data_IF_043253525678
#
_entry.id   IF_043253525678
#
_cell.length_a   1.000
_cell.length_b   1.000
_cell.length_c   1.000
_cell.angle_alpha   90.00
_cell.angle_beta   90.00
_cell.angle_gamma   90.00
#
_symmetry.space_group_name_H-M   'P 1'
#
loop_
_entity.id
_entity.type
_entity.pdbx_description
1 polymer ?
#
# COMPACT_ATOMS: atom_id res chain seq x y z
N UNK A 1 27.01 -15.90 -17.22
CA UNK A 1 26.58 -17.04 -16.09
C UNK A 1 26.20 -16.25 -14.91
N UNK A 2 25.61 -15.96 -14.32
CA UNK A 2 25.30 -15.74 -12.99
C UNK A 2 25.39 -16.94 -11.74
N UNK A 3 26.19 -16.48 -11.20
CA UNK A 3 26.21 -18.26 -10.32
C UNK A 3 26.74 -17.88 -8.66
N UNK A 4 25.43 -18.21 -8.04
CA UNK A 4 24.87 -17.65 -6.86
C UNK A 4 25.48 -19.14 -5.91
N UNK A 5 26.20 -18.80 -4.83
CA UNK A 5 26.60 -19.76 -3.85
C UNK A 5 25.35 -19.73 -2.24
N UNK A 6 25.09 -20.53 -2.06
CA UNK A 6 24.23 -20.81 -0.88
C UNK A 6 24.76 -21.68 0.36
N UNK A 7 24.37 -20.95 1.63
CA UNK A 7 25.26 -21.79 2.89
C UNK A 7 24.32 -22.24 3.87
N UNK A 8 24.13 -23.40 4.32
CA UNK A 8 23.54 -23.65 5.31
C UNK A 8 23.52 -23.76 6.94
N UNK A 9 23.27 -22.63 7.45
CA UNK A 9 23.75 -22.40 8.67
C UNK A 9 23.62 -23.30 9.91
N UNK A 10 22.06 -23.79 9.55
CA UNK A 10 21.50 -24.90 10.93
C UNK A 10 20.68 -25.68 10.17
N UNK A 11 19.87 -26.59 10.53
CA UNK A 11 19.17 -27.40 10.32
C UNK A 11 17.78 -27.48 11.43
N UNK A 12 16.53 -28.02 11.02
CA UNK A 12 15.30 -28.13 11.75
C UNK A 12 15.67 -29.48 12.24
N UNK A 13 14.88 -29.82 13.49
CA UNK A 13 14.77 -30.57 14.14
C UNK A 13 13.67 -31.66 13.78
N UNK A 14 13.39 -31.13 12.85
CA UNK A 14 12.18 -32.11 12.80
C UNK A 14 12.49 -33.16 11.28
N UNK A 15 13.85 -32.67 10.81
CA UNK A 15 14.41 -33.51 9.23
C UNK A 15 15.68 -33.43 9.87
N UNK A 16 16.31 -34.80 8.63
CA UNK A 16 17.67 -34.87 8.79
C UNK A 16 18.15 -34.08 7.85
N UNK A 17 19.28 -33.75 8.37
CA UNK A 17 20.00 -33.18 7.19
C UNK A 17 20.47 -33.23 5.81
N UNK A 18 19.94 -34.68 5.69
CA UNK A 18 19.97 -35.51 4.26
C UNK A 18 18.78 -34.84 3.37
N UNK A 19 17.67 -34.85 4.75
CA UNK A 19 16.39 -34.34 4.08
C UNK A 19 16.41 -32.99 3.63
N UNK A 20 16.69 -31.72 4.34
CA UNK A 20 16.79 -30.62 4.49
C UNK A 20 17.81 -30.23 3.60
N UNK A 21 18.96 -30.65 3.05
CA UNK A 21 19.59 -30.89 1.83
C UNK A 21 18.94 -30.61 0.40
N UNK A 22 18.38 -31.77 0.58
CA UNK A 22 17.70 -32.45 -1.19
C UNK A 22 16.24 -31.66 -1.03
N UNK A 23 15.78 -31.07 -0.14
CA UNK A 23 14.47 -30.19 -0.02
C UNK A 23 14.93 -28.88 -0.84
N UNK A 24 16.14 -28.93 -0.35
CA UNK A 24 16.83 -27.17 -0.91
C UNK A 24 17.35 -27.12 -2.02
N UNK A 25 18.63 -28.44 -2.31
CA UNK A 25 18.68 -28.68 -3.71
C UNK A 25 17.00 -29.03 -4.53
N UNK A 26 16.12 -29.69 -4.60
CA UNK A 26 14.96 -29.22 -5.32
C UNK A 26 14.71 -28.13 -5.29
N UNK A 27 14.66 -27.20 -4.44
CA UNK A 27 14.28 -26.09 -4.43
C UNK A 27 15.09 -24.69 -5.25
N UNK A 28 16.55 -24.90 -5.09
CA UNK A 28 17.07 -24.18 -6.06
C UNK A 28 17.19 -24.69 -7.33
N UNK A 29 16.86 -25.75 -7.92
CA UNK A 29 16.81 -26.48 -9.22
C UNK A 29 15.48 -26.01 -9.89
N UNK A 30 14.17 -25.68 -9.10
CA UNK A 30 13.34 -24.43 -9.24
C UNK A 30 13.57 -24.12 -10.66
N UNK A 31 14.54 -22.74 -10.29
CA UNK A 31 14.85 -21.65 -10.85
C UNK A 31 15.87 -21.90 -11.47
N UNK A 32 16.89 -22.84 -11.33
CA UNK A 32 17.98 -23.24 -12.16
C UNK A 32 17.50 -23.80 -13.37
N UNK A 33 17.15 -24.56 -13.66
CA UNK A 33 16.70 -25.07 -14.50
C UNK A 33 16.16 -24.49 -15.53
N UNK A 34 15.33 -23.53 -15.21
CA UNK A 34 14.53 -22.54 -16.37
C UNK A 34 15.27 -21.16 -16.76
N UNK A 35 16.57 -20.96 -16.26
CA UNK A 35 17.35 -19.97 -16.21
C UNK A 35 18.55 -20.07 -16.68
N UNK A 36 19.74 -19.26 -16.22
CA UNK A 36 20.61 -19.24 -16.75
C UNK A 36 21.64 -19.22 -15.41
N UNK A 37 20.83 -18.72 -14.66
CA UNK A 37 21.43 -18.95 -13.24
C UNK A 37 22.01 -20.78 -12.69
N UNK A 38 23.58 -20.83 -11.99
CA UNK A 38 23.75 -21.62 -11.56
C UNK A 38 23.93 -21.36 -9.96
N UNK A 39 23.87 -22.80 -8.99
CA UNK A 39 23.61 -22.55 -7.11
C UNK A 39 24.92 -23.56 -7.02
N UNK A 40 25.62 -23.04 -5.88
CA UNK A 40 26.26 -23.89 -5.42
C UNK A 40 26.69 -24.01 -4.17
N UNK A 41 26.10 -24.92 -3.19
CA UNK A 41 26.73 -25.27 -1.58
C UNK A 41 27.80 -24.69 -1.40
N UNK A 42 28.07 -23.95 -0.28
CA UNK A 42 29.60 -23.46 0.38
C UNK A 42 29.22 -24.28 1.96
N UNK A 43 30.31 -24.62 2.45
CA UNK A 43 30.24 -25.11 3.97
C UNK A 43 31.22 -24.31 4.89
N UNK A 44 31.76 -23.06 4.19
CA UNK A 44 32.62 -22.24 4.85
C UNK A 44 32.64 -20.73 4.05
N UNK A 45 33.05 -19.69 5.13
CA UNK A 45 32.74 -18.33 4.41
C UNK A 45 31.33 -17.85 4.23
N UNK A 46 31.23 -16.71 4.04
CA UNK A 46 29.38 -15.78 3.32
C UNK A 46 29.66 -16.52 2.11
N UNK A 47 28.25 -16.65 2.42
CA UNK A 47 27.57 -17.56 0.79
C UNK A 47 26.73 -15.79 0.11
N UNK A 48 25.99 -16.25 -1.19
CA UNK A 48 25.03 -15.13 -1.50
C UNK A 48 23.87 -15.18 -0.55
N UNK A 49 23.19 -16.30 -0.63
CA UNK A 49 21.96 -16.55 0.25
C UNK A 49 22.76 -17.69 1.21
N UNK A 50 22.52 -17.19 2.68
CA UNK A 50 22.38 -17.61 3.65
C UNK A 50 21.07 -18.15 4.28
N UNK A 51 21.23 -19.55 4.69
CA UNK A 51 19.92 -20.41 4.85
C UNK A 51 19.94 -20.75 6.21
N UNK A 52 18.62 -20.62 7.32
CA UNK A 52 18.77 -20.72 9.00
C UNK A 52 17.18 -20.98 9.10
N UNK A 53 16.84 -22.16 10.35
CA UNK A 53 15.89 -22.08 10.94
C UNK A 53 16.16 -21.56 12.21
N UNK A 54 14.99 -20.76 12.79
CA UNK A 54 15.12 -19.70 13.47
C UNK A 54 13.48 -19.36 14.25
N UNK A 55 13.72 -18.91 15.23
CA UNK A 55 12.39 -19.01 16.63
C UNK A 55 11.94 -17.47 16.53
N UNK A 56 9.96 -17.46 16.84
CA UNK A 56 10.37 -16.09 17.14
C UNK A 56 11.31 -14.75 17.00
N UNK A 57 11.66 -13.54 17.92
CA UNK A 57 13.04 -12.98 17.34
C UNK A 57 14.17 -13.37 16.44
N UNK A 58 15.00 -13.47 15.63
CA UNK A 58 16.24 -13.64 15.47
C UNK A 58 16.53 -12.68 14.78
N UNK A 59 17.31 -11.59 14.88
CA UNK A 59 18.35 -10.97 15.10
C UNK A 59 17.89 -9.91 13.65
N UNK A 60 17.44 -10.09 12.70
CA UNK A 60 16.97 -9.45 11.45
C UNK A 60 15.72 -8.17 11.64
N UNK A 61 14.94 -8.16 12.29
CA UNK A 61 14.15 -7.53 12.44
C UNK A 61 12.70 -7.45 12.38
N UNK A 62 12.56 -8.68 11.96
CA UNK A 62 11.31 -9.44 11.54
C UNK A 62 10.79 -10.71 12.50
N UNK A 63 10.71 -10.76 13.23
CA UNK A 63 10.19 -11.82 14.32
C UNK A 63 9.36 -12.73 13.48
N UNK A 64 9.52 -13.78 13.94
CA UNK A 64 8.30 -15.26 13.27
C UNK A 64 7.16 -15.12 14.65
N UNK A 65 5.81 -15.74 14.54
CA UNK A 65 5.04 -15.25 15.70
C UNK A 65 4.50 -17.06 16.13
N UNK A 66 5.29 -17.76 15.71
CA UNK A 66 5.31 -19.35 16.54
C UNK A 66 4.22 -20.01 15.06
N UNK A 67 3.61 -21.24 15.62
CA UNK A 67 2.85 -22.53 14.79
C UNK A 67 2.17 -22.06 13.85
N UNK A 68 1.93 -21.53 12.64
CA UNK A 68 1.09 -20.93 11.91
C UNK A 68 1.60 -19.66 11.31
N UNK A 69 0.70 -19.43 10.31
CA UNK A 69 0.66 -17.93 9.99
C UNK A 69 2.20 -17.02 8.60
N UNK A 70 3.36 -17.20 9.66
CA UNK A 70 4.47 -16.87 9.32
C UNK A 70 5.68 -17.79 9.07
N UNK A 71 5.32 -19.11 7.90
CA UNK A 71 6.36 -19.80 8.26
C UNK A 71 7.54 -19.78 7.36
N UNK A 72 8.01 -18.78 6.64
CA UNK A 72 9.49 -18.28 6.66
C UNK A 72 9.05 -16.99 5.96
N UNK A 73 10.40 -16.07 5.90
CA UNK A 73 10.78 -15.40 5.13
C UNK A 73 12.11 -15.32 4.33
N UNK A 74 11.94 -14.27 3.29
CA UNK A 74 13.44 -13.99 2.61
C UNK A 74 13.79 -12.52 2.13
N UNK A 75 15.22 -12.55 1.96
CA UNK A 75 15.12 -11.08 1.65
C UNK A 75 15.46 -10.93 0.33
N UNK A 76 14.94 -9.66 -0.56
CA UNK A 76 15.58 -9.70 -1.87
C UNK A 76 17.17 -9.45 -2.06
N UNK A 77 17.48 -9.48 -3.12
CA UNK A 77 18.92 -9.64 -3.75
C UNK A 77 19.45 -8.08 -3.61
N UNK A 78 20.43 -8.31 -2.18
CA UNK A 78 20.94 -7.11 -2.07
C UNK A 78 22.62 -7.22 -0.84
N UNK A 79 23.22 -6.56 -0.41
CA UNK A 79 24.56 -6.79 0.37
C UNK A 79 24.07 -6.86 1.88
N UNK A 80 24.78 -7.39 2.16
CA UNK A 80 24.39 -8.26 3.77
C UNK A 80 23.79 -9.33 3.67
N UNK A 81 22.59 -9.10 4.16
CA UNK A 81 21.45 -10.30 4.47
C UNK A 81 20.92 -9.85 3.52
N UNK A 82 20.77 -9.66 1.97
CA UNK A 82 20.06 -9.47 1.03
C UNK A 82 20.37 -11.03 0.22
N UNK A 83 19.30 -11.32 0.28
CA UNK A 83 19.28 -12.84 -0.17
C UNK A 83 18.82 -14.04 0.69
N UNK A 84 19.50 -13.60 1.87
CA UNK A 84 19.15 -14.58 3.33
C UNK A 84 17.62 -15.27 3.44
N UNK A 85 17.69 -16.32 3.96
CA UNK A 85 16.11 -17.28 3.51
C UNK A 85 16.04 -17.79 5.33
N UNK A 86 14.53 -17.71 5.77
CA UNK A 86 15.00 -18.08 7.51
C UNK A 86 13.37 -18.45 7.35
N UNK A 87 13.55 -19.85 7.79
CA UNK A 87 12.81 -20.68 7.97
C UNK A 87 11.88 -20.57 9.56
N UNK A 88 10.91 -20.49 9.95
CA UNK A 88 10.36 -20.83 11.80
C UNK A 88 10.50 -21.81 11.61
N UNK A 89 11.18 -22.12 12.94
CA UNK A 89 11.54 -23.66 13.56
C UNK A 89 10.74 -24.03 14.52
N UNK A 90 9.38 -23.10 14.80
CA UNK A 90 8.29 -23.43 15.66
C UNK A 90 7.54 -23.82 14.48
N UNK A 91 7.20 -24.02 13.27
CA UNK A 91 6.39 -25.14 12.17
C UNK A 91 6.77 -26.66 12.49
N UNK A 92 6.31 -27.39 12.13
CA UNK A 92 6.31 -28.88 11.43
C UNK A 92 6.85 -29.33 10.70
N UNK A 93 8.19 -29.47 10.58
CA UNK A 93 8.42 -29.35 8.70
C UNK A 93 8.46 -31.07 8.27
N UNK A 94 8.08 -31.15 7.32
CA UNK A 94 8.45 -32.23 6.47
C UNK A 94 8.32 -32.34 5.19
N UNK A 95 8.71 -33.53 4.72
CA UNK A 95 9.07 -33.68 3.42
C UNK A 95 8.80 -34.82 2.45
N UNK A 96 8.06 -34.86 1.49
CA UNK A 96 7.22 -35.38 0.40
C UNK A 96 5.78 -36.09 1.24
N UNK A 97 5.37 -35.34 2.46
CA UNK A 97 3.96 -35.47 2.87
C UNK A 97 3.49 -34.31 2.69
N UNK A 98 1.90 -34.03 2.72
CA UNK A 98 0.81 -33.16 2.87
C UNK A 98 0.37 -32.90 4.48
N UNK A 99 1.20 -33.57 5.24
CA UNK A 99 0.57 -33.71 6.88
C UNK A 99 1.71 -32.37 7.14
N UNK A 100 1.45 -31.38 7.81
CA UNK A 100 2.65 -30.66 8.15
C UNK A 100 2.94 -29.35 7.26
N UNK A 101 4.09 -29.03 7.28
CA UNK A 101 4.63 -27.73 6.09
C UNK A 101 5.47 -28.61 5.28
N UNK A 102 5.64 -28.39 3.93
CA UNK A 102 6.20 -29.03 2.86
C UNK A 102 7.54 -28.38 3.32
N UNK A 103 8.79 -28.57 3.23
CA UNK A 103 9.79 -27.50 3.22
C UNK A 103 10.41 -26.99 1.78
N UNK A 104 10.11 -28.23 1.20
CA UNK A 104 10.67 -27.85 -0.36
C UNK A 104 9.51 -26.88 -1.19
N UNK A 105 8.54 -27.11 -0.86
CA UNK A 105 7.60 -25.61 -1.34
C UNK A 105 7.84 -24.37 -1.02
N UNK A 106 7.74 -24.59 0.66
CA UNK A 106 8.19 -23.09 1.06
C UNK A 106 9.46 -22.55 1.00
N UNK A 107 10.69 -23.57 0.56
CA UNK A 107 12.05 -23.05 0.14
C UNK A 107 11.90 -23.01 -1.01
N UNK A 108 11.52 -23.51 -2.14
CA UNK A 108 11.26 -22.88 -3.45
C UNK A 108 10.36 -21.30 -3.23
N UNK A 109 9.30 -21.40 -2.54
CA UNK A 109 8.81 -19.48 -2.45
C UNK A 109 10.14 -18.76 -2.01
N UNK A 110 10.43 -18.66 -0.83
CA UNK A 110 11.82 -18.31 -0.69
C UNK A 110 12.50 -17.81 -1.37
N UNK A 111 13.52 -18.91 -1.90
CA UNK A 111 14.65 -19.16 -2.88
C UNK A 111 14.30 -17.82 -3.95
N UNK A 112 12.44 -18.13 -4.73
CA UNK A 112 11.97 -17.21 -5.62
C UNK A 112 12.16 -15.42 -4.84
N UNK A 113 12.04 -15.43 -3.54
CA UNK A 113 12.13 -13.51 -2.98
C UNK A 113 13.72 -13.26 -3.23
N UNK A 114 14.83 -14.43 -2.33
CA UNK A 114 15.92 -13.93 -2.57
C UNK A 114 16.00 -14.60 -3.97
N UNK A 115 15.45 -14.71 -4.96
CA UNK A 115 16.29 -14.08 -6.69
C UNK A 115 15.14 -12.56 -6.89
N UNK A 116 14.47 -12.00 -6.26
CA UNK A 116 13.97 -10.91 -6.67
C UNK A 116 12.60 -11.09 -7.39
N UNK A 117 11.44 -12.11 -7.12
CA UNK A 117 10.53 -12.02 -7.47
C UNK A 117 9.41 -11.88 -5.99
N UNK A 118 9.08 -10.86 -6.49
CA UNK A 118 7.49 -10.47 -5.62
C UNK A 118 6.47 -11.46 -5.21
N UNK A 119 5.94 -11.30 -4.33
CA UNK A 119 4.80 -12.64 -4.25
C UNK A 119 4.07 -12.21 -5.44
N UNK A 120 3.07 -13.73 -6.32
CA UNK A 120 2.22 -13.54 -7.44
C UNK A 120 0.69 -13.86 -6.69
N UNK A 121 0.03 -12.95 -7.61
CA UNK A 121 -1.88 -13.08 -7.21
C UNK A 121 -2.30 -14.48 -7.98
N UNK A 122 -1.27 -15.10 -8.66
CA UNK A 122 -2.10 -16.13 -9.53
C UNK A 122 -1.94 -17.35 -8.31
N UNK A 123 -3.58 -17.38 -8.27
CA UNK A 123 -3.21 -18.83 -7.20
C UNK A 123 -2.97 -20.19 -8.37
N UNK A 124 -2.08 -20.69 -7.77
CA UNK A 124 -1.27 -21.92 -8.44
C UNK A 124 0.00 -21.58 -8.60
N UNK A 125 0.36 -20.18 -8.59
CA UNK A 125 2.01 -19.89 -8.67
C UNK A 125 2.44 -20.43 -7.33
N UNK A 126 3.90 -20.60 -7.58
CA UNK A 126 4.62 -20.91 -6.46
C UNK A 126 4.63 -19.58 -5.39
N UNK A 127 5.09 -18.50 -5.96
CA UNK A 127 5.49 -17.25 -5.31
C UNK A 127 3.74 -16.60 -4.53
N UNK A 128 2.71 -17.63 -4.99
CA UNK A 128 1.46 -17.07 -4.22
C UNK A 128 1.06 -17.20 -2.75
N UNK A 129 1.25 -16.08 -1.99
CA UNK A 129 1.62 -15.95 -0.26
C UNK A 129 0.97 -16.53 0.20
N UNK A 130 0.04 -17.87 0.19
CA UNK A 130 -0.72 -18.06 1.24
C UNK A 130 -0.17 -19.67 0.52
N UNK A 131 0.46 -20.61 1.69
CA UNK A 131 1.03 -21.69 1.68
C UNK A 131 -0.34 -23.08 1.28
N UNK A 132 -0.09 -23.53 -0.12
CA UNK A 132 -0.62 -24.17 -0.91
C UNK A 132 -1.24 -25.48 -0.79
N UNK A 133 0.20 -26.04 0.23
CA UNK A 133 0.20 -27.16 0.40
C UNK A 133 0.79 -28.06 -0.52
N UNK A 134 1.75 -29.28 0.04
CA UNK A 134 2.43 -29.89 -1.21
C UNK A 134 2.43 -30.91 -2.25
N UNK A 135 2.56 -30.05 -3.62
CA UNK A 135 2.15 -30.96 -4.35
C UNK A 135 3.22 -31.55 -5.18
N UNK A 136 2.74 -32.87 -5.16
CA UNK A 136 3.72 -34.19 -5.61
C UNK A 136 3.77 -33.84 -7.43
N UNK A 137 5.34 -34.65 -7.97
CA UNK A 137 5.79 -33.92 -9.11
C UNK A 137 5.77 -32.36 -9.84
N UNK A 138 5.84 -31.66 -8.36
CA UNK A 138 5.48 -30.02 -8.61
C UNK A 138 6.47 -30.13 -10.00
N UNK A 139 5.92 -28.57 -11.04
CA UNK A 139 6.18 -28.05 -12.13
C UNK A 139 5.79 -26.46 -11.95
N UNK A 140 6.57 -25.78 -12.29
CA UNK A 140 6.65 -24.47 -11.83
C UNK A 140 5.74 -23.71 -12.71
N UNK A 141 4.72 -23.11 -12.11
CA UNK A 141 3.67 -22.18 -12.89
C UNK A 141 4.40 -21.05 -14.22
N UNK A 142 3.62 -21.04 -15.30
CA UNK A 142 3.72 -20.02 -15.94
C UNK A 142 4.48 -19.10 -15.95
N UNK A 143 3.79 -18.14 -14.59
CA UNK A 143 3.42 -17.00 -14.27
C UNK A 143 5.32 -16.67 -13.77
N UNK A 144 5.12 -17.71 -12.51
CA UNK A 144 6.89 -17.21 -11.96
C UNK A 144 8.17 -17.48 -12.93
N UNK A 145 7.81 -18.82 -14.03
CA UNK A 145 8.64 -19.16 -15.50
C UNK A 145 8.82 -17.92 -15.85
N UNK A 146 8.05 -16.73 -16.18
CA UNK A 146 7.94 -15.43 -17.72
C UNK A 146 8.44 -14.80 -15.98
N UNK A 147 8.24 -14.51 -15.18
CA UNK A 147 8.84 -13.68 -13.88
C UNK A 147 10.67 -14.09 -13.65
N UNK A 148 10.76 -15.15 -13.42
CA UNK A 148 12.23 -15.17 -13.22
C UNK A 148 12.89 -15.39 -14.53
N UNK A 149 12.60 -15.30 -15.99
CA UNK A 149 12.85 -15.36 -17.00
C UNK A 149 13.38 -13.80 -17.41
N UNK A 150 11.98 -12.66 -16.74
CA UNK A 150 12.18 -11.64 -17.18
C UNK A 150 13.41 -11.10 -16.61
N UNK A 151 13.80 -11.48 -15.03
CA UNK A 151 15.12 -10.98 -14.28
C UNK A 151 16.50 -11.36 -15.12
N UNK A 152 16.07 -12.77 -15.37
CA UNK A 152 17.80 -13.35 -15.82
C UNK A 152 17.71 -13.94 -16.59
N UNK A 153 16.74 -13.69 -17.78
CA UNK A 153 16.96 -14.56 -19.09
C UNK A 153 16.75 -15.78 -19.24
N UNK A 154 15.91 -16.39 -20.37
CA UNK A 154 15.32 -18.02 -20.41
C UNK A 154 16.86 -18.87 -20.49
N UNK A 155 16.99 -19.46 -20.14
CA UNK A 155 18.01 -21.03 -20.50
C UNK A 155 17.68 -21.47 -22.31
N UNK A 156 18.29 -20.68 -23.08
CA UNK A 156 18.48 -20.88 -24.36
C UNK A 156 18.42 -22.81 -24.72
N UNK A 157 17.68 -23.01 -24.98
CA UNK A 157 17.41 -24.35 -25.60
C UNK A 157 18.60 -24.83 -26.77
N UNK A 158 19.47 -24.99 -27.31
CA UNK A 158 19.71 -25.44 -28.42
C UNK A 158 18.84 -25.60 -29.54
N UNK A 159 19.31 -24.46 -30.37
CA UNK A 159 18.62 -23.94 -31.80
C UNK A 159 18.28 -25.21 -32.86
N UNK A 160 17.08 -25.81 -33.07
CA UNK A 160 16.98 -26.44 -34.35
C UNK A 160 17.00 -25.69 -35.46
N UNK A 161 17.58 -26.05 -36.43
CA UNK A 161 17.64 -25.11 -37.89
C UNK A 161 16.24 -25.57 -38.53
N UNK A 162 15.54 -24.14 -38.90
CA UNK A 162 14.44 -23.90 -39.70
C UNK A 162 14.47 -24.88 -41.46
N UNK A 163 13.77 -25.78 -41.76
CA UNK A 163 13.39 -26.20 -42.93
C UNK A 163 12.50 -24.73 -44.08
N UNK A 164 12.80 -25.03 -45.20
CA UNK A 164 12.12 -24.21 -45.86
C UNK A 164 10.44 -24.66 -46.78
N UNK A 165 9.60 -24.25 -47.98
CA UNK A 165 8.16 -24.29 -47.18
C UNK A 165 7.82 -24.73 -48.82
N UNK A 166 6.01 -24.90 -48.54
CA UNK A 166 5.33 -25.32 -49.54
C UNK A 166 3.93 -25.68 -48.68
N UNK A 167 2.58 -25.78 -49.55
CA UNK A 167 1.90 -25.18 -50.17
C UNK A 167 0.45 -24.64 -50.63
N UNK A 168 -0.34 -23.82 -51.08
CA UNK A 168 -1.55 -23.61 -51.41
C UNK A 168 -2.79 -24.07 -51.94
N UNK A 169 -3.77 -24.25 -51.84
CA UNK A 169 -4.89 -24.10 -52.94
C UNK A 169 -6.30 -23.54 -52.32
N UNK A 170 -7.64 -23.27 -53.45
CA UNK A 170 -8.06 -22.00 -53.37
C UNK A 170 -9.36 -23.01 -53.77
N UNK A 171 -10.56 -22.47 -53.63
CA UNK A 171 -11.59 -22.07 -55.08
C UNK A 171 -12.40 -21.17 -55.06
N UNK A 172 -12.06 -19.88 -55.60
CA UNK A 172 -13.26 -18.85 -56.28
C UNK A 172 -14.58 -19.47 -56.93
N UNK A 173 -15.50 -18.65 -57.41
CA UNK A 173 -16.31 -17.32 -57.38
C UNK A 173 -17.69 -17.51 -57.99
N UNK A 174 -17.94 -16.17 -57.50
CA UNK A 174 -19.43 -15.46 -58.71
C UNK A 174 -19.99 -14.20 -58.19
N UNK A 175 -20.01 -13.66 -59.69
CA UNK A 175 -21.12 -12.22 -59.25
C UNK A 175 -22.13 -11.96 -60.47
N UNK A 176 -23.07 -11.02 -60.25
CA UNK A 176 -22.91 -9.60 -60.29
C UNK A 176 -23.97 -8.45 -59.61
N UNK A 177 -23.70 -7.59 -60.07
CA UNK A 177 -24.23 -5.82 -59.21
C UNK A 177 -24.96 -5.62 -60.41
N UNK A 178 -25.86 -4.30 -59.82
CA UNK A 178 -25.63 -3.46 -58.73
C UNK A 178 -27.01 -2.80 -58.73
N UNK A 179 -27.29 -1.98 -57.39
CA UNK A 179 -28.15 -0.94 -57.13
C UNK A 179 -27.25 -0.10 -56.42
N UNK A 180 -28.09 1.72 -56.09
CA UNK A 180 -27.11 2.41 -55.63
C UNK A 180 -27.31 3.08 -54.33
N UNK A 181 -26.15 3.97 -53.49
CA UNK A 181 -26.42 4.44 -52.41
C UNK A 181 -26.46 6.04 -52.37
N UNK A 182 -26.93 6.93 -51.28
CA UNK A 182 -26.79 8.27 -51.17
C UNK A 182 -25.45 8.15 -50.37
N UNK A 183 -25.09 8.76 -50.21
CA UNK A 183 -23.77 9.81 -48.73
C UNK A 183 -24.25 10.72 -48.02
N UNK A 184 -23.79 10.96 -47.14
CA UNK A 184 -24.26 12.00 -46.00
C UNK A 184 -24.45 13.44 -46.45
N UNK A 185 -25.45 13.97 -45.65
CA UNK A 185 -25.67 15.49 -45.46
C UNK A 185 -24.80 15.64 -44.44
N UNK A 186 -23.96 17.13 -43.87
CA UNK A 186 -23.01 17.50 -43.07
C UNK A 186 -23.89 18.16 -41.70
N UNK A 187 -23.94 18.39 -41.05
CA UNK A 187 -24.41 18.94 -39.62
C UNK A 187 -23.27 20.06 -39.62
N UNK A 188 -24.05 21.40 -39.13
CA UNK A 188 -23.52 22.52 -38.75
C UNK A 188 -24.00 23.21 -37.79
N UNK A 189 -23.19 23.53 -36.78
CA UNK A 189 -23.84 24.05 -35.50
C UNK A 189 -24.29 25.28 -35.63
N UNK A 190 -25.50 25.70 -34.56
CA UNK A 190 -25.86 27.24 -34.97
C UNK A 190 -25.12 28.24 -34.06
N UNK A 191 -24.62 29.44 -34.68
CA UNK A 191 -23.77 30.69 -33.74
C UNK A 191 -24.66 31.20 -32.92
N UNK A 192 -23.16 31.24 -31.57
CA UNK A 192 -24.44 32.14 -30.65
C UNK A 192 -24.24 33.42 -30.84
N UNK A 193 -25.52 34.06 -30.18
CA UNK A 193 -25.95 35.50 -30.28
C UNK A 193 -25.37 35.97 -28.78
N UNK A 194 -24.68 37.00 -28.33
CA UNK A 194 -23.86 37.79 -27.22
C UNK A 194 -25.10 38.65 -26.41
N UNK A 195 -26.16 38.36 -25.66
CA UNK A 195 -26.75 39.36 -24.34
C UNK A 195 -26.07 39.12 -23.21
N UNK A 196 -25.18 40.20 -22.70
CA UNK A 196 -24.57 40.64 -21.38
C UNK A 196 -25.60 40.69 -20.32
N UNK A 197 -25.75 39.69 -18.91
CA UNK A 197 -26.47 40.29 -17.84
C UNK A 197 -25.39 41.25 -17.12
N UNK A 198 -26.02 41.74 -15.96
CA UNK A 198 -25.28 42.49 -14.84
C UNK A 198 -24.77 41.67 -14.04
N UNK A 199 -23.60 42.09 -13.37
CA UNK A 199 -22.56 41.40 -12.31
C UNK A 199 -23.26 41.17 -11.16
N UNK A 200 -23.18 39.54 -10.61
CA UNK A 200 -23.43 39.34 -9.28
C UNK A 200 -22.12 39.48 -8.32
N UNK A 201 -22.78 39.84 -7.15
CA UNK A 201 -21.65 39.83 -6.11
C UNK A 201 -21.23 38.69 -5.73
N UNK A 202 -20.76 37.56 -6.21
CA UNK A 202 -20.62 36.19 -5.50
C UNK A 202 -19.10 36.08 -5.48
N UNK A 203 -17.96 35.40 -5.18
CA UNK A 203 -16.67 35.01 -5.32
C UNK A 203 -16.81 33.85 -6.57
N UNK A 204 -16.61 34.16 -7.55
CA UNK A 204 -16.39 33.32 -8.59
C UNK A 204 -14.98 32.80 -8.57
N UNK A 205 -15.24 31.52 -8.27
CA UNK A 205 -14.35 30.45 -7.98
C UNK A 205 -14.34 29.76 -9.27
N UNK A 206 -13.91 30.51 -10.66
CA UNK A 206 -13.79 29.51 -11.68
C UNK A 206 -12.81 28.67 -11.79
N UNK A 207 -12.78 27.37 -12.22
CA UNK A 207 -12.33 26.29 -12.56
C UNK A 207 -10.43 26.59 -12.81
N UNK A 208 -9.92 27.26 -12.75
CA UNK A 208 -8.96 27.98 -13.62
C UNK A 208 -7.78 28.40 -12.44
N UNK A 209 -8.32 28.50 -11.16
CA UNK A 209 -7.24 29.13 -9.89
C UNK A 209 -7.54 28.22 -9.27
N UNK A 210 -5.47 27.99 -8.72
CA UNK A 210 -4.72 27.14 -8.03
C UNK A 210 -5.09 27.03 -6.80
N UNK A 211 -5.82 26.24 -5.90
CA UNK A 211 -5.95 26.48 -4.25
C UNK A 211 -4.40 27.29 -3.91
N UNK A 212 -4.33 27.79 -2.66
CA UNK A 212 -3.77 28.61 -1.81
C UNK A 212 -3.52 27.68 -0.88
N UNK A 213 -2.28 26.77 -1.28
CA UNK A 213 -1.76 26.10 0.01
C UNK A 213 -1.42 25.74 1.71
N UNK A 214 -1.47 27.86 1.43
CA UNK A 214 -1.51 27.57 3.11
C UNK A 214 -2.94 27.94 3.68
N UNK A 215 -3.50 27.96 3.04
CA UNK A 215 -4.80 28.39 3.66
C UNK A 215 -6.03 27.03 3.40
N UNK A 216 -6.03 26.66 2.22
CA UNK A 216 -6.90 25.72 1.94
C UNK A 216 -6.29 24.04 3.00
N UNK A 217 -7.45 23.38 3.35
CA UNK A 217 -7.53 21.95 3.36
C UNK A 217 -7.52 21.16 2.21
N UNK A 218 -7.05 19.63 2.35
CA UNK A 218 -6.79 18.89 1.62
C UNK A 218 -8.14 17.91 1.39
N UNK A 219 -8.41 17.28 0.18
CA UNK A 219 -9.41 16.58 -0.41
C UNK A 219 -9.03 14.81 0.03
N UNK A 220 -7.63 14.64 -0.31
CA UNK A 220 -7.11 13.20 -0.58
C UNK A 220 -5.45 13.02 -0.06
N UNK A 221 -4.88 12.52 0.53
CA UNK A 221 -3.75 12.25 0.11
C UNK A 221 -3.11 10.97 0.56
N UNK A 222 -1.67 10.62 -0.27
CA UNK A 222 -1.13 9.13 -0.36
C UNK A 222 0.34 9.74 -0.19
N UNK A 223 0.96 8.98 0.35
CA UNK A 223 2.45 8.64 0.02
C UNK A 223 2.55 7.75 -1.26
N UNK A 224 3.31 7.94 -2.27
CA UNK A 224 3.39 7.22 -3.56
C UNK A 224 4.92 7.29 -3.99
N UNK A 225 5.13 6.14 -4.21
CA UNK A 225 6.99 6.26 -4.57
C UNK A 225 8.15 7.50 -3.76
N UNK A 226 7.90 7.46 -2.80
CA UNK A 226 8.21 7.90 -1.75
C UNK A 226 8.48 9.53 -1.71
N UNK A 227 7.40 10.02 -2.74
CA UNK A 227 7.11 11.25 -2.41
C UNK A 227 5.33 11.51 -1.86
N UNK A 228 4.74 12.36 -1.54
CA UNK A 228 3.41 12.54 -0.71
C UNK A 228 2.69 13.67 -1.68
N UNK A 229 1.44 12.91 -2.54
CA UNK A 229 0.83 13.50 -3.34
C UNK A 229 -0.40 14.07 -2.31
N UNK A 230 -0.66 15.27 -2.02
CA UNK A 230 -1.79 16.16 -1.74
C UNK A 230 -2.81 16.66 -2.59
N UNK A 231 -4.23 16.24 -2.31
CA UNK A 231 -5.04 16.58 -3.39
C UNK A 231 -5.94 18.08 -3.18
N UNK A 232 -6.18 18.50 -4.12
CA UNK A 232 -7.40 19.56 -3.72
C UNK A 232 -8.07 19.76 -4.65
N UNK A 233 -9.34 19.35 -5.41
CA UNK A 233 -10.22 19.37 -6.04
C UNK A 233 -9.21 18.63 -7.33
N UNK A 234 -9.20 19.52 -8.47
CA UNK A 234 -8.46 18.59 -9.33
C UNK A 234 -6.89 19.61 -9.86
N UNK A 235 -6.29 19.68 -8.17
CA UNK A 235 -5.08 20.17 -8.31
C UNK A 235 -4.49 19.60 -7.22
N UNK A 236 -2.79 19.63 -7.53
CA UNK A 236 -2.07 18.40 -6.31
C UNK A 236 -0.94 19.51 -5.79
N UNK A 237 -0.39 18.70 -5.03
CA UNK A 237 1.30 19.40 -4.80
C UNK A 237 1.77 17.86 -4.64
N UNK A 238 3.07 17.71 -5.07
CA UNK A 238 4.29 16.55 -4.46
C UNK A 238 5.40 17.47 -3.74
N UNK A 239 5.22 16.42 -2.28
CA UNK A 239 6.28 16.46 -1.78
C UNK A 239 7.03 15.82 -1.52
N UNK A 240 8.27 16.15 -1.41
CA UNK A 240 9.29 15.55 -0.90
C UNK A 240 10.48 15.77 0.20
N UNK A 241 11.44 14.93 1.15
CA UNK A 241 11.81 15.23 2.02
C UNK A 241 12.61 16.74 1.89
N UNK A 242 12.39 17.57 1.37
CA UNK A 242 13.12 18.72 0.87
C UNK A 242 11.95 19.91 1.03
N UNK A 243 10.85 19.10 0.69
CA UNK A 243 9.75 19.84 1.00
C UNK A 243 8.39 20.00 -0.35
N UNK A 244 7.97 21.16 -0.50
CA UNK A 244 7.16 20.85 -1.80
C UNK A 244 8.05 21.22 -3.43
N UNK A 245 8.02 20.45 -4.26
CA UNK A 245 9.00 20.22 -5.55
C UNK A 245 8.32 21.78 -5.92
N UNK A 246 9.43 21.86 -6.94
CA UNK A 246 9.00 23.30 -7.98
C UNK A 246 8.17 22.97 -9.30
N UNK A 247 7.36 24.13 -8.89
CA UNK A 247 6.14 24.10 -10.25
C UNK A 247 5.08 23.80 -10.17
N UNK A 248 4.89 23.41 -8.54
CA UNK A 248 3.48 22.63 -7.60
C UNK A 248 2.62 23.81 -7.41
N UNK A 249 1.23 23.85 -7.28
CA UNK A 249 0.30 22.98 -7.38
C UNK A 249 0.18 22.81 -9.05
N UNK A 250 0.23 21.40 -9.15
CA UNK A 250 -0.31 21.11 -10.95
C UNK A 250 -1.76 20.70 -10.92
N UNK A 251 -2.63 20.81 -11.92
CA UNK A 251 -3.61 20.46 -12.32
C UNK A 251 -3.42 18.78 -12.89
N UNK A 252 -4.72 18.31 -12.08
CA UNK A 252 -4.63 16.40 -12.23
C UNK A 252 -4.79 15.68 -13.49
N UNK A 253 -5.12 16.74 -14.19
CA UNK A 253 -5.13 15.90 -15.95
C UNK A 253 -3.79 16.44 -16.24
N UNK A 254 -2.99 16.97 -16.37
CA UNK A 254 -1.80 17.36 -16.96
C UNK A 254 -0.87 16.17 -16.65
N UNK A 255 -0.97 15.50 -15.31
CA UNK A 255 0.03 14.71 -14.89
C UNK A 255 -1.15 13.34 -14.54
N UNK A 256 -2.14 13.00 -14.39
CA UNK A 256 -2.85 11.91 -14.32
C UNK A 256 -3.48 11.57 -15.36
N UNK A 257 -3.19 10.75 -16.76
CA UNK A 257 -3.46 11.06 -17.79
C UNK A 257 -4.67 9.50 -17.94
N UNK A 258 -5.35 10.00 -19.02
CA UNK A 258 -7.21 9.59 -19.34
C UNK A 258 -8.18 9.17 -18.47
N UNK A 259 -7.66 10.29 -17.14
CA UNK A 259 -9.17 10.68 -16.38
C UNK A 259 -10.63 10.68 -16.71
N UNK A 260 -11.21 10.51 -16.62
CA UNK A 260 -12.49 10.87 -16.51
C UNK A 260 -12.91 12.29 -16.52
N UNK A 261 -13.40 13.02 -17.66
CA UNK A 261 -13.27 14.82 -17.79
C UNK A 261 -14.61 15.05 -16.37
N UNK A 262 -15.52 14.17 -16.02
CA UNK A 262 -16.43 14.38 -15.29
C UNK A 262 -15.64 14.21 -13.39
N UNK A 263 -15.02 13.77 -13.53
CA UNK A 263 -14.37 13.69 -12.11
C UNK A 263 -14.01 15.05 -11.81
N UNK A 264 -14.22 15.30 -10.37
CA UNK A 264 -13.94 17.07 -10.15
C UNK A 264 -12.65 17.49 -8.92
N UNK A 265 -12.58 15.66 -8.11
CA UNK A 265 -12.05 15.92 -6.82
C UNK A 265 -11.88 13.98 -6.98
N UNK A 266 -10.93 13.60 -6.23
CA UNK A 266 -10.42 12.17 -5.60
C UNK A 266 -10.99 12.44 -3.55
N UNK A 267 -11.73 11.60 -3.40
CA UNK A 267 -11.94 11.70 -2.11
C UNK A 267 -11.16 10.89 -1.08
N UNK A 268 -10.82 9.90 -1.74
CA UNK A 268 -9.36 9.21 -1.68
C UNK A 268 -8.31 8.45 -2.26
N UNK A 269 -7.35 8.37 -1.77
CA UNK A 269 -5.64 8.11 -2.96
C UNK A 269 -5.26 7.01 -2.00
N UNK A 270 -4.54 5.58 -2.51
CA UNK A 270 -2.99 4.97 -2.13
C UNK A 270 -2.42 4.60 -2.72
N UNK A 271 -1.36 3.98 -2.68
CA UNK A 271 -0.53 3.26 -3.34
C UNK A 271 -0.62 2.01 -3.20
N UNK A 272 -0.98 0.37 -3.50
CA UNK A 272 -1.56 -0.50 -2.62
C UNK A 272 0.52 -1.17 -2.47
N UNK A 273 0.19 -1.55 -1.77
CA UNK A 273 1.87 -2.37 -1.36
C UNK A 273 2.13 -3.66 -2.40
N UNK A 274 1.05 -4.36 -2.57
CA UNK A 274 1.37 -5.68 -3.69
C UNK A 274 2.25 -5.09 -4.93
N UNK A 275 1.30 -4.30 -5.75
CA UNK A 275 1.65 -4.32 -7.07
C UNK A 275 1.97 -2.62 -7.09
N UNK A 276 2.57 -1.64 -6.61
CA UNK A 276 2.57 -0.31 -6.72
C UNK A 276 1.23 0.33 -7.41
N UNK A 277 0.00 -0.51 -8.01
CA UNK A 277 -1.42 0.52 -8.60
C UNK A 277 -1.62 1.53 -7.68
N UNK A 278 -1.72 2.71 -7.98
CA UNK A 278 -2.47 3.69 -7.33
C UNK A 278 -4.16 3.79 -7.62
N UNK A 279 -4.53 3.55 -6.42
CA UNK A 279 -6.00 3.65 -6.07
C UNK A 279 -6.52 4.82 -6.33
N UNK A 280 -7.02 5.10 -7.17
CA UNK A 280 -8.05 6.34 -7.11
C UNK A 280 -9.81 6.38 -6.62
N UNK A 281 -10.21 7.09 -5.24
CA UNK A 281 -11.57 7.28 -5.27
C UNK A 281 -12.30 8.75 -6.04
N UNK A 282 -13.64 8.28 -6.28
CA UNK A 282 -14.23 9.68 -6.42
C UNK A 282 -15.93 9.38 -6.53
N UNK A 283 -16.44 9.50 -5.44
CA UNK A 283 -17.93 9.11 -5.25
C UNK A 283 -17.70 7.42 -5.26
N UNK A 284 -18.71 6.89 -6.19
CA UNK A 284 -19.69 5.45 -5.80
C UNK A 284 -18.07 4.67 -7.29
N UNK A 285 -17.11 5.17 -7.28
CA UNK A 285 -16.40 4.87 -8.50
C UNK A 285 -14.53 4.97 -7.88
N UNK A 286 -13.78 3.92 -8.69
CA UNK A 286 -12.80 3.75 -8.32
C UNK A 286 -11.87 3.55 -9.56
N UNK A 287 -10.26 3.88 -9.93
CA UNK A 287 -9.75 4.00 -10.60
C UNK A 287 -8.22 2.87 -10.43
N UNK A 288 -7.96 2.33 -10.91
CA UNK A 288 -6.45 2.11 -11.24
C UNK A 288 -5.49 2.51 -11.75
N UNK A 289 -3.96 3.01 -11.49
CA UNK A 289 -3.46 3.46 -12.05
C UNK A 289 -1.72 3.40 -11.85
N UNK A 290 -0.85 3.04 -12.89
CA UNK A 290 0.18 2.45 -13.04
C UNK A 290 1.05 3.95 -13.25
N UNK A 291 1.39 3.88 -12.33
CA UNK A 291 2.08 5.42 -12.35
C UNK A 291 1.15 6.55 -12.51
N UNK A 292 1.65 7.70 -13.64
CA UNK A 292 0.66 8.38 -14.23
C UNK A 292 -0.24 8.23 -15.53
N UNK A 293 -0.27 6.81 -15.95
CA UNK A 293 -1.20 6.56 -16.74
C UNK A 293 -1.83 5.11 -15.79
N UNK A 294 -3.58 5.33 -16.26
CA UNK A 294 -4.77 4.84 -16.04
C UNK A 294 -4.11 2.97 -16.59
N UNK A 295 -4.49 2.19 -15.39
CA UNK A 295 -3.90 0.67 -15.80
C UNK A 295 -4.73 0.20 -17.37
N UNK A 296 -3.95 -0.57 -17.75
CA UNK A 296 -3.80 -0.96 -19.10
C UNK A 296 -5.42 -2.20 -19.02
N UNK A 297 -6.91 -1.71 -19.74
CA UNK A 297 -8.27 -2.64 -19.93
C UNK A 297 -8.62 -2.20 -18.31
N UNK A 298 -8.31 -1.01 -18.37
CA UNK A 298 -9.34 -0.50 -17.14
C UNK A 298 -10.27 0.39 -17.66
N UNK A 299 -11.79 -0.10 -16.87
CA UNK A 299 -12.92 1.13 -17.44
C UNK A 299 -12.65 2.93 -17.47
N UNK A 300 -12.81 3.18 -18.96
CA UNK A 300 -12.59 4.45 -18.70
C UNK A 300 -13.35 5.30 -17.39
N UNK A 301 -14.94 4.85 -17.52
CA UNK A 301 -15.81 5.24 -16.40
C UNK A 301 -15.68 4.51 -14.99
N UNK A 302 -14.97 4.22 -14.86
CA UNK A 302 -14.18 3.70 -13.19
C UNK A 302 -15.34 2.39 -12.89
N UNK A 303 -14.86 1.70 -12.69
CA UNK A 303 -15.44 0.80 -11.54
C UNK A 303 -16.40 0.84 -9.80
N UNK A 304 -17.55 0.62 -10.00
CA UNK A 304 -18.36 0.86 -8.67
C UNK A 304 -17.54 0.07 -6.90
N UNK A 305 -17.71 1.05 -6.14
CA UNK A 305 -17.53 0.51 -5.07
C UNK A 305 -17.69 -0.66 -4.35
N UNK A 306 -18.82 -1.57 -5.27
CA UNK A 306 -19.08 -2.70 -4.60
C UNK A 306 -18.17 -3.92 -5.36
N UNK A 307 -17.56 -3.42 -6.44
CA UNK A 307 -16.55 -4.50 -6.86
C UNK A 307 -15.36 -4.71 -5.91
N UNK A 308 -14.89 -4.16 -4.44
CA UNK A 308 -14.25 -4.31 -3.57
C UNK A 308 -15.00 -4.61 -2.70
N UNK A 309 -16.32 -4.91 -2.57
CA UNK A 309 -16.95 -5.58 -1.31
C UNK A 309 -17.72 -4.28 -0.42
N UNK A 310 -17.54 -3.03 -0.80
CA UNK A 310 -18.27 -2.72 0.14
C UNK A 310 -19.61 -2.24 -0.44
N UNK A 311 -20.26 -2.08 1.03
CA UNK A 311 -22.46 -1.78 0.80
C UNK A 311 -22.74 -0.44 -0.48
N UNK A 312 -24.18 -1.08 -1.31
CA UNK A 312 -24.52 -0.35 -1.74
C UNK A 312 -24.97 1.43 -1.95
N UNK A 313 -24.97 1.43 -0.25
CA UNK A 313 -25.20 2.55 -0.09
C UNK A 313 -24.24 3.15 0.57
N UNK A 314 -23.23 2.68 0.38
CA UNK A 314 -21.65 3.47 0.64
C UNK A 314 -21.59 4.88 -0.16
N UNK A 315 -21.48 6.14 -0.51
CA UNK A 315 -21.96 7.18 -1.35
C UNK A 315 -20.27 7.51 -1.91
N UNK A 316 -19.05 7.38 -0.98
CA UNK A 316 -17.85 7.89 -1.37
C UNK A 316 -17.23 6.94 0.16
N UNK A 317 -15.38 7.35 0.07
CA UNK A 317 -14.63 6.95 0.69
C UNK A 317 -13.99 7.78 1.16
N UNK A 318 -13.95 8.13 2.89
CA UNK A 318 -13.47 9.41 3.33
C UNK A 318 -12.19 9.35 3.50
N UNK A 319 -11.45 7.80 3.40
CA UNK A 319 -9.88 8.24 3.48
C UNK A 319 -9.43 6.18 2.73
N UNK A 320 -8.22 6.11 2.13
CA UNK A 320 -8.35 4.58 1.89
C UNK A 320 -6.32 5.08 2.34
N UNK A 321 -5.73 4.07 2.59
CA UNK A 321 -4.43 3.74 3.17
C UNK A 321 -3.73 2.24 3.25
N UNK A 322 -2.41 2.38 2.90
CA UNK A 322 -2.00 1.04 3.93
C UNK A 322 -1.35 1.49 5.62
N UNK A 323 -1.88 0.96 6.33
CA UNK A 323 -1.65 1.19 8.09
C UNK A 323 -0.33 0.67 7.94
N UNK A 324 0.49 1.35 8.74
CA UNK A 324 1.76 1.54 8.93
C UNK A 324 2.29 0.00 9.80
N UNK A 325 1.19 -0.28 10.76
CA UNK A 325 1.32 -1.27 11.68
C UNK A 325 1.23 -2.94 10.65
N UNK A 326 -0.01 -3.25 10.21
CA UNK A 326 0.05 -4.22 9.62
C UNK A 326 -0.03 -4.04 8.20
N UNK A 327 0.54 -3.34 7.40
CA UNK A 327 0.95 -3.08 6.02
C UNK A 327 -0.11 -3.70 5.35
N UNK A 328 -2.13 -3.73 5.69
CA UNK A 328 -2.75 -3.99 4.83
C UNK A 328 -3.49 -2.89 4.69
N UNK A 329 -4.34 -2.34 3.50
CA UNK A 329 -5.50 -1.37 3.02
C UNK A 329 -6.48 -1.45 3.93
N UNK A 330 -6.57 -0.12 4.25
CA UNK A 330 -8.06 -0.09 5.16
C UNK A 330 -8.64 1.06 4.40
N UNK A 331 -9.83 1.07 4.36
CA UNK A 331 -11.40 1.78 3.61
C UNK A 331 -11.75 3.02 4.94
N UNK A 332 -12.03 4.32 4.96
CA UNK A 332 -12.96 4.95 6.27
C UNK A 332 -13.76 5.06 5.33
N UNK A 333 -15.06 5.42 5.59
CA UNK A 333 -16.03 6.28 5.29
C UNK A 333 -16.77 6.29 6.74
N UNK A 334 -17.26 7.55 6.73
CA UNK A 334 -18.33 8.14 8.20
C UNK A 334 -17.46 7.78 9.45
N UNK A 335 -18.27 7.19 10.10
CA UNK A 335 -17.68 6.49 11.85
C UNK A 335 -17.18 4.85 11.08
N UNK A 336 -16.99 4.68 10.11
CA UNK A 336 -16.96 3.05 9.94
C UNK A 336 -15.48 2.81 9.39
N UNK A 337 -15.03 1.76 9.08
CA UNK A 337 -13.98 1.50 8.69
C UNK A 337 -13.71 -0.50 8.08
N UNK A 338 -12.98 -0.37 7.32
CA UNK A 338 -12.76 -1.83 6.39
C UNK A 338 -11.53 -2.19 6.25
N UNK A 339 -11.57 -3.08 6.51
CA UNK A 339 -9.96 -3.72 5.58
C UNK A 339 -10.03 -4.26 4.54
N UNK A 340 -9.16 -3.97 3.50
CA UNK A 340 -9.36 -4.81 2.23
C UNK A 340 -8.30 -5.74 2.03
N UNK A 341 -8.63 -6.73 1.82
CA UNK A 341 -7.43 -7.93 1.35
C UNK A 341 -7.14 -7.90 0.19
N UNK A 342 -6.12 -6.68 -0.48
CA UNK A 342 -5.52 -6.78 -1.72
C UNK A 342 -5.16 -8.02 -2.88
N UNK A 343 -4.81 -9.18 -1.92
CA UNK A 343 -4.76 -10.53 -2.49
C UNK A 343 -5.78 -11.36 -2.56
N UNK A 344 -6.89 -11.49 -1.83
CA UNK A 344 -8.22 -12.34 -2.02
C UNK A 344 -8.69 -10.91 -3.08
N UNK A 345 -8.73 -10.03 -3.23
CA UNK A 345 -9.38 -8.54 -3.64
C UNK A 345 -10.96 -8.70 -2.96
N UNK A 346 -10.86 -8.39 -1.92
CA UNK A 346 -12.24 -8.71 -1.36
C UNK A 346 -12.22 -7.86 -0.01
N UNK A 347 -13.05 -7.51 0.67
CA UNK A 347 -13.23 -7.59 2.57
C UNK A 347 -12.85 -8.47 3.33
N UNK A 348 -11.65 -7.97 4.47
CA UNK A 348 -11.93 -9.46 5.16
C UNK A 348 -12.47 -9.42 5.91
N UNK A 349 -13.10 -10.63 6.65
CA UNK A 349 -14.42 -10.96 7.67
C UNK A 349 -14.21 -10.04 8.99
N UNK A 350 -15.19 -10.05 9.54
CA UNK A 350 -15.52 -9.14 10.51
C UNK A 350 -15.24 -7.50 10.40
N UNK A 351 -15.45 -7.23 9.47
CA UNK A 351 -15.48 -5.70 8.98
C UNK A 351 -16.79 -5.69 8.51
N UNK A 352 -17.31 -4.52 8.48
CA UNK A 352 -17.06 -2.75 8.88
C UNK A 352 -16.75 -2.80 10.68
N UNK A 353 -15.79 -2.37 11.23
CA UNK A 353 -15.57 -1.88 12.46
C UNK A 353 -15.54 -0.59 12.68
N UNK A 354 -15.75 -0.03 14.22
CA UNK A 354 -16.14 1.35 14.37
C UNK A 354 -14.99 1.91 14.37
N UNK A 355 -14.81 3.36 13.74
CA UNK A 355 -13.73 4.38 14.27
C UNK A 355 -13.04 4.78 15.34
N UNK A 356 -13.86 4.54 16.24
CA UNK A 356 -13.61 4.12 17.84
C UNK A 356 -12.22 3.48 18.11
N UNK A 357 -12.15 2.45 17.41
CA UNK A 357 -10.94 1.67 17.65
C UNK A 357 -9.51 2.64 17.35
N UNK A 358 -9.68 3.46 16.40
CA UNK A 358 -8.60 4.71 16.39
C UNK A 358 -8.73 5.76 17.22
N UNK A 359 -8.32 5.47 18.40
CA UNK A 359 -8.58 6.57 19.62
C UNK A 359 -8.31 7.67 19.49
N UNK A 360 -8.77 8.51 19.48
CA UNK A 360 -8.65 10.10 19.26
C UNK A 360 -8.29 10.54 18.02
N UNK A 361 -8.63 9.98 16.97
CA UNK A 361 -9.15 10.38 15.35
C UNK A 361 -10.11 11.18 15.28
N UNK A 362 -10.25 12.83 14.69
CA UNK A 362 -10.95 13.10 14.60
C UNK A 362 -11.89 12.81 12.94
N UNK A 363 -13.12 12.73 13.40
CA UNK A 363 -14.26 12.69 12.06
C UNK A 363 -14.79 13.66 11.56
N UNK A 364 -15.38 13.07 10.56
CA UNK A 364 -15.01 12.85 9.57
C UNK A 364 -13.56 12.89 9.00
N UNK A 365 -12.52 12.26 8.54
CA UNK A 365 -11.51 12.50 8.23
C UNK A 365 -11.35 13.03 7.14
N UNK A 366 -10.66 13.45 6.18
CA UNK A 366 -10.40 14.27 4.66
C UNK A 366 -9.14 13.56 4.29
N UNK A 367 -8.22 12.77 4.95
CA UNK A 367 -7.18 11.84 4.20
C UNK A 367 -6.61 11.13 5.26
N UNK A 368 -6.05 9.60 5.09
CA UNK A 368 -5.10 9.34 5.52
C UNK A 368 -4.11 8.92 5.01
N UNK A 369 -2.99 8.70 5.65
CA UNK A 369 -1.67 7.84 5.08
C UNK A 369 -0.73 7.37 6.09
N UNK A 370 0.25 6.30 5.58
CA UNK A 370 1.75 6.46 6.20
C UNK A 370 2.51 7.20 5.39
N UNK A 371 3.06 8.08 6.16
CA UNK A 371 4.12 8.82 5.50
C UNK A 371 5.87 7.97 5.45
N UNK A 372 6.48 8.93 4.74
CA UNK A 372 8.21 8.06 4.26
C UNK A 372 8.48 8.24 5.76
N UNK A 373 8.39 8.78 6.75
CA UNK A 373 8.83 8.79 8.44
C UNK A 373 8.42 7.50 8.88
N UNK A 374 7.60 6.24 8.08
CA UNK A 374 6.85 5.46 8.62
C UNK A 374 5.40 5.39 9.55
N UNK A 375 5.23 6.73 9.76
CA UNK A 375 3.67 6.70 10.37
C UNK A 375 2.63 7.00 9.90
N UNK A 376 1.71 6.58 10.38
CA UNK A 376 0.30 7.13 10.06
C UNK A 376 -0.26 8.44 10.44
N UNK A 377 -0.48 8.58 9.42
CA UNK A 377 -0.94 10.40 9.98
C UNK A 377 -2.68 10.30 9.60
N UNK A 378 -3.32 11.30 10.35
CA UNK A 378 -4.47 11.00 9.81
C UNK A 378 -5.33 12.91 9.66
N UNK A 379 -5.62 13.30 9.09
CA UNK A 379 -5.92 15.08 8.16
C UNK A 379 -7.67 15.06 8.44
N UNK A 380 -8.02 16.00 8.78
CA UNK A 380 -9.26 16.96 8.76
C UNK A 380 -9.05 18.30 8.23
N UNK A 381 -10.14 18.78 7.38
CA UNK A 381 -9.87 20.26 6.96
C UNK A 381 -8.27 20.42 6.68
N UNK A 382 -7.81 21.53 7.23
CA UNK A 382 -6.26 22.13 7.50
C UNK A 382 -5.05 21.22 8.68
N UNK A 383 -5.75 20.33 8.98
CA UNK A 383 -5.25 19.71 10.07
C UNK A 383 -5.21 18.35 10.36
N UNK A 384 -3.97 17.80 11.01
CA UNK A 384 -3.73 16.24 10.76
C UNK A 384 -3.30 16.32 12.39
N UNK A 385 -3.13 15.20 12.60
CA UNK A 385 -2.80 14.23 13.98
C UNK A 385 -1.85 13.16 14.04
N UNK A 386 -1.01 12.97 13.71
CA UNK A 386 0.54 12.01 14.25
C UNK A 386 -0.32 10.50 15.00
N UNK A 387 -0.31 9.63 14.22
CA UNK A 387 -1.22 8.60 15.25
C UNK A 387 0.03 7.52 15.77
N UNK A 388 -0.26 6.73 16.97
CA UNK A 388 1.33 5.79 17.59
C UNK A 388 0.30 4.37 17.12
N UNK A 389 0.80 3.99 15.89
CA UNK A 389 0.61 2.41 15.35
C UNK A 389 0.42 1.33 16.25
N UNK A 390 1.36 1.61 16.84
CA UNK A 390 1.40 0.01 17.92
C UNK A 390 0.47 0.47 19.03
N UNK A 391 0.03 1.60 19.50
CA UNK A 391 -0.81 2.13 20.49
C UNK A 391 -2.03 1.95 20.13
N UNK A 392 -2.21 2.25 18.62
CA UNK A 392 -3.95 2.29 18.12
C UNK A 392 -4.56 3.59 18.65
N UNK A 393 -3.65 4.89 19.21
CA UNK A 393 -4.26 6.50 19.49
C UNK A 393 -3.64 6.97 18.72
N UNK A 394 -3.90 8.61 18.60
CA UNK A 394 -3.35 9.90 18.13
C UNK A 394 -2.33 9.84 19.52
N UNK A 395 -0.78 10.93 18.91
CA UNK A 395 -0.06 11.28 19.88
C UNK A 395 -0.19 12.40 20.68
N UNK A 396 -0.52 13.21 20.07
CA UNK A 396 -1.60 14.71 20.94
C UNK A 396 -3.03 14.65 20.28
N UNK A 397 -4.07 15.39 21.77
CA UNK A 397 -5.12 15.77 20.89
C UNK A 397 -5.23 16.75 20.27
N UNK A 398 -4.48 17.48 20.26
CA UNK A 398 -4.45 18.83 19.60
C UNK A 398 -4.11 19.07 17.99
N UNK A 399 -5.04 18.78 17.36
CA UNK A 399 -4.56 19.20 15.94
C UNK A 399 -3.14 20.49 15.82
N UNK A 400 -2.56 19.58 14.39
CA UNK A 400 -1.86 20.23 14.10
C UNK A 400 -1.76 20.79 12.63
N UNK A 401 -1.27 21.98 12.42
CA UNK A 401 -1.80 23.04 11.16
C UNK A 401 -0.99 22.31 9.84
N UNK A 402 -1.00 21.84 8.98
CA UNK A 402 -0.49 21.01 7.53
C UNK A 402 0.19 22.18 7.12
N UNK A 403 -0.23 23.15 6.71
CA UNK A 403 0.48 24.41 5.85
C UNK A 403 2.06 24.51 6.42
N UNK A 404 2.42 24.61 7.99
CA UNK A 404 3.52 25.06 8.12
C UNK A 404 4.70 23.75 8.13
N UNK A 405 4.07 22.43 8.31
CA UNK A 405 5.09 21.17 8.17
C UNK A 405 4.82 20.25 6.56
N UNK A 406 3.91 20.66 6.06
CA UNK A 406 3.70 19.84 4.78
C UNK A 406 4.06 20.64 3.41
N UNK A 407 3.27 22.16 3.65
CA UNK A 407 3.38 22.51 2.62
C UNK A 407 4.03 24.24 2.35
N UNK A 408 5.21 24.74 3.21
CA UNK A 408 6.10 25.25 3.70
C UNK A 408 5.84 26.72 3.89
N UNK A 409 4.60 26.90 5.06
CA UNK A 409 3.86 28.24 4.74
C UNK A 409 4.18 28.44 6.71
N UNK A 410 5.75 29.35 6.40
CA UNK A 410 6.46 29.57 7.36
C UNK A 410 5.57 30.79 8.29
N UNK A 411 5.08 31.36 7.25
CA UNK A 411 4.18 32.29 8.33
C UNK A 411 2.97 32.01 9.32
N UNK A 412 2.47 31.17 9.27
CA UNK A 412 1.43 30.07 9.92
C UNK A 412 1.73 29.46 11.23
N UNK A 413 3.12 29.35 11.15
CA UNK A 413 4.16 28.51 12.51
C UNK A 413 3.78 29.89 13.58
N UNK A 414 3.50 31.53 13.10
CA UNK A 414 3.33 31.90 14.07
C UNK A 414 2.05 32.40 14.80
N UNK A 415 0.74 31.23 13.84
CA UNK A 415 -0.59 31.88 14.26
C UNK A 415 -1.13 30.32 14.64
N UNK A 416 -0.76 30.11 16.12
CA UNK A 416 -1.27 29.04 16.93
C UNK A 416 -2.88 29.99 17.45
N UNK A 417 -3.97 29.15 17.49
CA UNK A 417 -5.12 29.80 17.99
C UNK A 417 -5.04 29.98 20.08
N UNK A 418 -4.69 31.70 20.04
CA UNK A 418 -4.57 31.55 22.05
C UNK A 418 -5.70 30.74 22.23
N UNK A 419 -4.80 29.44 23.11
CA UNK A 419 -5.27 28.75 24.16
C UNK A 419 -6.29 29.01 24.88
N UNK A 420 -7.21 28.80 24.97
CA UNK A 420 -8.62 29.80 26.23
C UNK A 420 -7.78 29.33 27.28
N UNK A 421 -7.64 30.29 27.94
CA UNK A 421 -7.42 30.75 29.06
C UNK A 421 -8.73 30.63 29.76
N UNK A 422 -8.28 29.68 30.92
CA UNK A 422 -9.34 29.49 31.90
C UNK A 422 -9.04 31.06 32.74
N UNK A 423 -10.37 31.23 32.80
CA UNK A 423 -10.46 32.74 33.64
C UNK A 423 -9.97 32.95 35.01
N UNK A 424 -8.48 33.03 35.53
CA UNK A 424 -8.42 33.01 36.75
C UNK A 424 -8.75 34.57 37.35
N UNK A 425 -9.95 34.93 37.47
CA UNK A 425 -10.33 36.22 37.63
C UNK A 425 -9.98 36.60 39.12
N UNK A 426 -8.84 37.17 39.33
CA UNK A 426 -8.13 37.70 40.29
C UNK A 426 -8.80 39.61 40.57
N UNK A 427 -9.79 39.76 41.09
CA UNK A 427 -9.70 40.61 42.16
C UNK A 427 -11.39 41.16 42.39
N UNK A 428 -12.23 40.75 43.60
CA UNK A 428 -12.50 41.91 44.57
C UNK A 428 -12.60 41.30 45.50
N UNK A 429 -12.94 42.57 46.48
CA UNK A 429 -12.53 43.16 47.76
C UNK A 429 -12.91 42.36 48.74
N UNK A 430 -13.03 41.51 49.85
CA UNK A 430 -13.24 41.94 51.09
C UNK A 430 -14.35 41.83 51.70
N UNK A 431 -14.42 41.87 53.06
CA UNK A 431 -14.76 41.86 54.35
C UNK A 431 -15.92 40.80 54.85
N UNK A 432 -15.88 40.36 56.06
CA UNK A 432 -16.34 39.74 57.06
C UNK A 432 -17.07 37.57 56.52
N UNK A 433 -17.03 37.28 58.12
CA UNK A 433 -17.40 37.32 59.17
C UNK A 433 -16.88 35.84 59.84
N UNK A 434 -16.91 36.09 61.09
CA UNK A 434 -16.49 35.31 62.14
C UNK A 434 -17.13 33.95 62.79
N UNK A 435 -16.39 33.05 63.82
CA UNK A 435 -16.92 32.47 64.72
C UNK A 435 -17.18 31.01 64.05
N UNK A 436 -16.69 29.81 64.79
CA UNK A 436 -16.40 28.96 66.10
C UNK A 436 -16.48 27.80 66.31
N UNK A 437 -15.84 27.04 67.15
CA UNK A 437 -15.68 25.76 67.61
C UNK A 437 -15.19 24.72 66.93
N UNK A 438 -14.68 23.29 67.16
CA UNK A 438 -13.92 22.94 68.64
C UNK A 438 -13.02 22.26 68.26
N UNK A 439 -12.32 22.21 69.48
CA UNK A 439 -11.09 21.61 70.46
C UNK A 439 -10.80 20.21 69.60
N UNK A 440 -9.67 19.76 69.73
CA UNK A 440 -8.96 18.35 70.39
C UNK A 440 -7.52 18.63 70.39
N UNK A 441 -6.67 19.21 71.41
CA UNK A 441 -5.30 18.77 71.68
C UNK A 441 -5.32 17.76 72.78
N UNK A 442 -4.66 16.82 72.86
CA UNK A 442 -3.45 16.55 74.10
C UNK A 442 -2.03 15.43 73.10
N UNK A 443 -1.70 16.00 73.01
CA UNK A 443 -0.17 15.75 74.17
C UNK A 443 -0.15 14.51 74.61
N UNK A 444 0.98 13.29 74.98
CA UNK A 444 2.70 13.76 75.16
C UNK A 444 3.12 12.71 74.90
N UNK A 445 4.44 12.55 74.23
CA UNK A 445 5.72 13.50 74.64
C UNK A 445 7.42 12.77 74.31
N UNK A 446 8.08 13.35 74.21
CA UNK A 446 9.41 13.20 75.00
C UNK A 446 9.99 12.03 74.19
N UNK A 447 12.07 11.95 74.34
CA UNK A 447 12.52 12.85 74.59
C UNK A 447 13.69 13.07 73.49
N UNK A 448 14.75 14.22 73.63
CA UNK A 448 16.28 14.08 72.97
C UNK A 448 16.85 12.90 73.81
N UNK A 449 18.32 12.22 73.39
CA UNK A 449 19.78 12.60 73.96
C UNK A 449 20.26 12.01 72.77
#
# INVERSE_FOLDING_TARGET
MLMGRSGILNYSYDLSAAQVRDALRRAFRVWSDVTMLTFQEIYQGTADIEIKFARMYHHDGYPFDGPGMTLAHAFFPGPDSGGDVHFDEDETWTTGSSEGVNLFMVAAHEIGHALGLGHSSVLGALMYPWYQGYTPNFSLHSDDLVAIQYLYGARRAPTPSPPRPGTSIIPTAGTPYPTETPRPTPYIPPAFTTRSPKPSTTPDWGPHRPPDRCTTGIDAAALIRQEVYMFKGMWFWRIDESGVMDGYPVEVDRFWYNLPEYVKHFDAVYERADDGTIVFFSGKRYWLYSGNHMSSGFPYEGKPLTDLGLPKDIDHIDAAFVWGYNYKTYFITGNMYWRYNEEQKKMDYDYPRDMSMWEGVQLPVSAAFKSWDGVTYFFKDSYFWRFKDSLMRVEKTEPTHLGPVWLECDHLASSNPPASKASHNQHLTAIFCSILLIVLKTTIGTRVE
#
